data_IF_330472877812
#
_entry.id   IF_330472877812
#
_cell.length_a   1.000
_cell.length_b   1.000
_cell.length_c   1.000
_cell.angle_alpha   90.00
_cell.angle_beta   90.00
_cell.angle_gamma   90.00
#
_symmetry.space_group_name_H-M   'P 1'
#
loop_
_entity.id
_entity.type
_entity.pdbx_description
1 polymer ?
#
# COMPACT_ATOMS: atom_id res chain seq x y z
N UNK A 1 -10.85 42.70 -6.52
CA UNK A 1 -10.69 41.96 -5.13
C UNK A 1 -10.83 40.00 -5.67
N UNK A 2 -10.78 40.31 -7.07
CA UNK A 2 -11.40 38.94 -7.71
C UNK A 2 -10.38 37.77 -7.80
N UNK A 3 -9.39 38.40 -8.09
CA UNK A 3 -7.73 37.51 -8.53
C UNK A 3 -6.83 37.01 -6.71
N UNK A 4 -7.20 37.60 -6.17
CA UNK A 4 -6.92 36.40 -5.02
C UNK A 4 -7.61 35.62 -4.22
N UNK A 5 -8.88 35.38 -4.94
CA UNK A 5 -9.34 34.41 -4.43
C UNK A 5 -9.35 32.84 -5.29
N UNK A 6 -8.51 33.10 -6.35
CA UNK A 6 -8.71 32.25 -7.19
C UNK A 6 -7.08 31.13 -7.49
N UNK A 7 -6.26 32.10 -6.27
CA UNK A 7 -4.97 31.54 -6.11
C UNK A 7 -5.14 30.77 -4.97
N UNK A 8 -6.05 30.87 -3.65
CA UNK A 8 -6.54 30.31 -2.92
C UNK A 8 -7.09 28.60 -3.03
N UNK A 9 -7.86 28.91 -4.47
CA UNK A 9 -8.52 28.06 -4.88
C UNK A 9 -7.25 26.83 -5.16
N UNK A 10 -6.23 27.42 -6.38
CA UNK A 10 -5.31 27.03 -6.51
C UNK A 10 -4.43 26.00 -5.85
N UNK A 11 -4.12 27.07 -4.78
CA UNK A 11 -3.13 26.43 -3.91
C UNK A 11 -3.85 24.87 -3.02
N UNK A 12 -5.80 25.09 -3.00
CA UNK A 12 -5.74 23.35 -2.20
C UNK A 12 -5.65 22.37 -3.09
N UNK A 13 -5.82 22.79 -4.41
CA UNK A 13 -6.16 21.53 -5.51
C UNK A 13 -4.68 21.08 -5.55
N UNK A 14 -3.95 21.63 -5.44
CA UNK A 14 -1.88 21.50 -5.39
C UNK A 14 -1.83 20.35 -4.39
N UNK A 15 -2.36 20.95 -3.08
CA UNK A 15 -2.32 20.50 -1.98
C UNK A 15 -2.81 18.42 -1.92
N UNK A 16 -4.14 18.92 -2.03
CA UNK A 16 -5.01 17.62 -2.49
C UNK A 16 -3.93 16.40 -3.17
N UNK A 17 -3.46 17.05 -4.27
CA UNK A 17 -2.96 15.86 -5.34
C UNK A 17 -1.73 15.28 -4.74
N UNK A 18 -0.65 15.81 -3.76
CA UNK A 18 0.06 15.20 -3.19
C UNK A 18 0.01 14.49 -2.46
N UNK A 19 -1.17 14.80 -1.63
CA UNK A 19 -0.94 13.87 -0.43
C UNK A 19 -1.56 12.42 -0.74
N UNK A 20 -2.34 12.15 -2.17
CA UNK A 20 -3.11 10.86 -2.33
C UNK A 20 -1.99 10.19 -3.18
N UNK A 21 -1.04 10.31 -3.53
CA UNK A 21 0.22 9.96 -4.22
C UNK A 21 0.94 9.30 -3.09
N UNK A 22 1.21 9.15 -2.32
CA UNK A 22 2.25 9.06 -1.17
C UNK A 22 1.67 8.60 -0.08
N UNK A 23 0.27 7.93 -0.54
CA UNK A 23 -0.34 6.88 0.74
C UNK A 23 -0.23 5.64 0.45
N UNK A 24 -0.65 5.39 -1.22
CA UNK A 24 -0.23 4.13 -1.70
C UNK A 24 1.27 3.21 -1.66
N UNK A 25 1.90 4.06 -1.92
CA UNK A 25 3.73 3.59 -1.82
C UNK A 25 4.14 3.59 -0.41
N UNK A 26 3.39 3.83 1.02
CA UNK A 26 3.65 3.77 2.08
C UNK A 26 3.30 2.42 2.89
N UNK A 27 2.54 1.77 2.36
CA UNK A 27 1.93 0.52 2.73
C UNK A 27 2.32 -0.99 2.89
N UNK A 28 3.68 -1.02 2.38
CA UNK A 28 4.59 -2.15 1.86
C UNK A 28 5.84 -2.12 1.90
N UNK A 29 6.57 -0.64 2.61
CA UNK A 29 7.69 -0.42 3.26
C UNK A 29 8.53 -0.70 4.53
N UNK A 30 8.19 -2.22 4.59
CA UNK A 30 8.40 -3.09 5.78
C UNK A 30 10.46 -2.30 5.92
N UNK A 31 10.41 -1.77 7.02
CA UNK A 31 11.68 -1.41 7.12
C UNK A 31 13.10 -2.56 7.34
N UNK A 32 13.79 -2.38 6.73
CA UNK A 32 15.03 -3.33 6.32
C UNK A 32 15.44 -3.81 7.68
N UNK A 33 15.01 -4.90 8.46
CA UNK A 33 15.70 -5.18 9.69
C UNK A 33 16.90 -5.69 8.55
N UNK A 34 18.02 -5.85 9.55
CA UNK A 34 19.52 -5.93 9.14
C UNK A 34 19.71 -7.50 9.22
N UNK A 35 18.81 -7.92 9.55
CA UNK A 35 18.69 -9.81 10.17
C UNK A 35 18.44 -10.24 8.63
N UNK A 36 19.10 -11.42 7.99
CA UNK A 36 18.37 -12.22 7.02
C UNK A 36 16.98 -12.69 7.30
N UNK A 37 16.04 -12.60 6.38
CA UNK A 37 14.20 -12.28 6.01
C UNK A 37 14.50 -13.84 5.91
N UNK A 38 13.35 -14.62 7.12
CA UNK A 38 12.64 -15.86 7.11
C UNK A 38 11.70 -16.22 6.58
N UNK A 39 11.26 -16.98 5.96
CA UNK A 39 9.73 -17.70 6.03
C UNK A 39 9.21 -18.09 7.30
N UNK A 40 8.44 -18.19 8.01
CA UNK A 40 7.91 -18.12 9.01
C UNK A 40 6.52 -19.37 8.88
N UNK A 41 5.61 -18.97 7.47
CA UNK A 41 4.72 -19.46 7.22
C UNK A 41 4.04 -19.41 5.85
N UNK A 42 3.47 -20.44 5.24
CA UNK A 42 2.86 -20.33 4.07
C UNK A 42 1.33 -21.00 4.19
N UNK A 43 0.33 -20.19 4.02
CA UNK A 43 -1.27 -20.65 4.05
C UNK A 43 -1.50 -20.16 2.30
N UNK A 44 -2.09 -21.62 2.06
CA UNK A 44 -2.90 -21.80 0.97
C UNK A 44 -4.50 -21.71 0.44
N UNK A 45 -4.71 -20.45 0.16
CA UNK A 45 -5.93 -19.94 0.11
C UNK A 45 -6.61 -20.14 -1.46
N UNK A 46 -7.72 -21.25 -1.03
CA UNK A 46 -8.82 -21.52 -1.72
C UNK A 46 -10.06 -20.80 -1.82
N UNK A 47 -10.04 -20.19 -3.06
CA UNK A 47 -11.40 -18.79 -3.19
C UNK A 47 -12.13 -18.87 -4.65
N UNK A 48 -13.15 -18.53 -4.91
CA UNK A 48 -13.47 -18.68 -6.03
C UNK A 48 -14.79 -17.21 -5.65
N UNK A 49 -14.42 -16.08 -5.95
CA UNK A 49 -15.12 -14.78 -5.99
C UNK A 49 -16.07 -14.53 -7.59
N UNK A 50 -15.25 -15.07 -8.53
CA UNK A 50 -16.36 -14.83 -10.45
C UNK A 50 -16.22 -16.14 -10.71
N UNK A 51 -16.95 -17.19 -9.40
CA UNK A 51 -17.39 -18.60 -10.12
C UNK A 51 -15.65 -19.28 -10.80
N UNK A 52 -14.60 -18.82 -10.69
CA UNK A 52 -13.33 -19.42 -11.01
C UNK A 52 -12.57 -19.76 -10.06
N UNK A 53 -11.91 -20.73 -9.75
CA UNK A 53 -11.19 -21.45 -8.55
C UNK A 53 -9.79 -20.83 -9.20
N UNK A 54 -9.55 -19.86 -7.48
CA UNK A 54 -8.44 -19.24 -7.49
C UNK A 54 -7.84 -19.74 -6.67
N UNK A 55 -6.54 -19.90 -6.67
CA UNK A 55 -5.32 -20.83 -5.53
C UNK A 55 -4.56 -19.38 -4.92
N UNK A 56 -4.62 -18.59 -4.00
CA UNK A 56 -4.15 -17.83 -3.68
C UNK A 56 -2.45 -18.15 -2.40
N UNK A 57 -1.77 -17.87 -2.46
CA UNK A 57 -0.33 -18.37 -1.76
C UNK A 57 -0.01 -17.06 -0.75
N UNK A 58 -0.35 -17.47 0.49
CA UNK A 58 0.82 -16.41 1.74
C UNK A 58 1.74 -16.85 1.82
N UNK A 59 2.39 -15.77 1.68
CA UNK A 59 4.03 -16.44 2.42
C UNK A 59 3.98 -15.35 3.84
N UNK A 60 4.06 -15.45 4.38
CA UNK A 60 4.38 -14.72 6.11
C UNK A 60 6.09 -14.96 6.59
N UNK A 61 6.47 -14.23 6.92
CA UNK A 61 7.79 -13.61 7.02
C UNK A 61 8.44 -13.53 8.23
N UNK A 62 9.51 -13.42 8.99
CA UNK A 62 10.08 -12.62 10.20
C UNK A 62 9.96 -11.29 10.29
N UNK A 63 10.28 -10.80 10.04
CA UNK A 63 9.41 -8.74 9.37
C UNK A 63 8.03 -8.64 9.48
N UNK A 64 7.82 -8.41 10.66
CA UNK A 64 6.09 -7.79 11.45
C UNK A 64 6.16 -6.94 9.82
N UNK A 65 5.02 -7.70 9.50
CA UNK A 65 3.88 -6.41 8.40
C UNK A 65 4.46 -6.96 6.88
N UNK A 66 5.90 -7.75 6.67
CA UNK A 66 6.26 -8.38 5.74
C UNK A 66 5.32 -9.54 4.94
N UNK A 67 4.35 -9.56 4.03
CA UNK A 67 3.94 -11.35 3.91
C UNK A 67 4.10 -10.85 2.01
N UNK A 68 3.78 -11.55 1.47
CA UNK A 68 3.72 -12.02 -0.15
C UNK A 68 2.51 -12.46 -0.42
#
# INVERSE_FOLDING_TARGET
>A
MKRRQFLKAGSIAALAATGVAKAKAAAHAAKPSLEPIKITDIKVIMTAPERSHLVVVKVETSDPGLYG
#
